data_IF_376777591317
#
_entry.id   IF_376777591317
#
_cell.length_a   1.000
_cell.length_b   1.000
_cell.length_c   1.000
_cell.angle_alpha   90.00
_cell.angle_beta   90.00
_cell.angle_gamma   90.00
#
_symmetry.space_group_name_H-M   'P 1'
#
loop_
_entity.id
_entity.type
_entity.pdbx_description
1 polymer ?
#
# COMPACT_ATOMS: atom_id res chain seq x y z
N UNK A 1 30.52 -14.12 -2.31
CA UNK A 1 30.36 -13.71 -4.08
C UNK A 1 28.60 -13.86 -3.76
N UNK A 2 27.92 -12.95 -3.05
CA UNK A 2 26.63 -12.89 -2.53
C UNK A 2 25.71 -12.86 -4.28
N UNK A 3 25.05 -14.24 -4.65
CA UNK A 3 24.20 -13.90 -5.82
C UNK A 3 22.97 -12.81 -5.44
N UNK A 4 22.93 -11.50 -6.15
CA UNK A 4 21.55 -10.81 -5.82
C UNK A 4 20.04 -11.93 -7.10
N UNK A 5 19.79 -12.12 -6.18
CA UNK A 5 18.33 -13.32 -6.89
C UNK A 5 17.84 -11.58 -7.15
N UNK A 6 18.35 -11.23 -8.33
CA UNK A 6 16.77 -10.43 -8.93
C UNK A 6 15.92 -11.35 -9.28
N UNK A 7 14.50 -10.93 -8.30
CA UNK A 7 13.84 -11.41 -9.09
C UNK A 7 12.81 -10.98 -10.64
N UNK A 8 12.26 -12.39 -10.58
CA UNK A 8 11.87 -11.49 -12.08
C UNK A 8 10.72 -11.19 -12.49
N UNK A 9 10.23 -9.85 -11.66
CA UNK A 9 9.05 -9.38 -11.80
C UNK A 9 8.16 -9.51 -13.07
N UNK A 10 9.07 -9.66 -13.89
CA UNK A 10 8.71 -9.45 -15.46
C UNK A 10 7.47 -10.40 -16.27
N UNK A 11 7.49 -11.34 -15.48
CA UNK A 11 6.71 -12.53 -16.32
C UNK A 11 5.11 -12.22 -15.41
N UNK A 12 4.95 -11.54 -14.82
CA UNK A 12 3.30 -11.63 -14.38
C UNK A 12 2.50 -10.75 -15.30
N UNK A 13 1.21 -11.22 -15.60
CA UNK A 13 0.36 -10.88 -16.41
C UNK A 13 -0.89 -10.22 -15.88
N UNK A 14 -0.40 -8.86 -16.32
CA UNK A 14 -1.38 -7.57 -15.88
C UNK A 14 -3.07 -7.90 -16.26
N UNK A 15 -3.86 -7.60 -14.76
CA UNK A 15 -5.23 -7.92 -15.07
C UNK A 15 -5.55 -5.98 -15.22
N UNK A 16 -6.19 -5.84 -16.06
CA UNK A 16 -6.46 -4.73 -16.28
C UNK A 16 -7.99 -4.15 -15.61
N UNK A 17 -8.32 -3.39 -15.23
CA UNK A 17 -10.14 -3.51 -14.47
C UNK A 17 -10.41 -1.51 -15.11
N UNK A 18 -11.39 -1.51 -15.84
CA UNK A 18 -11.73 -0.22 -16.89
C UNK A 18 -13.23 -0.19 -15.67
N UNK A 19 -13.24 0.56 -15.14
CA UNK A 19 -14.08 1.52 -14.17
C UNK A 19 -14.64 2.98 -14.42
N UNK A 20 -15.08 2.97 -13.80
CA UNK A 20 -16.30 4.72 -14.01
C UNK A 20 -14.88 5.59 -13.43
N UNK A 21 -14.55 6.51 -13.83
CA UNK A 21 -13.88 7.12 -13.18
C UNK A 21 -12.46 6.52 -12.33
N UNK A 22 -12.03 5.40 -12.77
CA UNK A 22 -10.50 4.72 -12.19
C UNK A 22 -10.28 4.03 -13.33
N UNK A 23 -8.71 4.23 -12.97
CA UNK A 23 -8.10 2.59 -14.07
C UNK A 23 -7.07 2.21 -13.13
N UNK A 24 -7.62 0.67 -12.55
CA UNK A 24 -6.52 -0.26 -12.30
C UNK A 24 -6.07 -1.22 -12.85
N UNK A 25 -4.60 -1.18 -12.36
CA UNK A 25 -4.16 -2.76 -13.03
C UNK A 25 -3.43 -3.45 -11.81
N UNK A 26 -3.87 -5.13 -11.89
CA UNK A 26 -3.30 -5.56 -11.09
C UNK A 26 -2.19 -6.94 -11.33
N UNK A 27 -0.83 -6.56 -10.90
CA UNK A 27 -0.40 -8.08 -11.51
C UNK A 27 0.00 -9.09 -10.45
N UNK A 28 -0.99 -10.50 -10.69
CA UNK A 28 -0.67 -11.53 -9.51
C UNK A 28 0.86 -11.41 -9.51
N UNK A 29 1.45 -12.31 -8.32
CA UNK A 29 2.66 -12.53 -8.49
C UNK A 29 3.58 -11.39 -8.89
N UNK A 30 3.52 -10.32 -9.02
CA UNK A 30 4.21 -9.37 -9.31
C UNK A 30 6.00 -9.63 -8.61
N UNK A 31 5.43 -9.49 -7.23
CA UNK A 31 6.69 -10.65 -6.98
C UNK A 31 6.85 -11.81 -6.49
N UNK A 32 7.50 -12.72 -6.81
CA UNK A 32 7.68 -14.26 -6.84
C UNK A 32 7.32 -14.46 -4.91
N UNK A 33 7.00 -15.86 -5.14
CA UNK A 33 6.53 -16.59 -3.81
C UNK A 33 8.02 -16.20 -2.57
N UNK A 34 9.15 -16.84 -3.17
CA UNK A 34 10.08 -16.82 -1.80
C UNK A 34 10.56 -15.44 -1.37
N UNK A 35 10.94 -14.55 -2.79
CA UNK A 35 11.40 -13.46 -2.37
C UNK A 35 10.48 -12.32 -1.40
N UNK A 36 8.93 -12.80 -1.47
CA UNK A 36 8.08 -12.33 -1.28
C UNK A 36 8.07 -12.29 0.43
N UNK A 37 8.44 -13.82 0.96
CA UNK A 37 8.55 -14.32 1.90
C UNK A 37 9.46 -13.86 2.79
N UNK A 38 11.01 -13.70 1.99
CA UNK A 38 12.33 -13.25 2.81
C UNK A 38 11.87 -12.17 2.90
N UNK A 39 11.06 -11.19 1.85
CA UNK A 39 11.32 -9.56 2.14
C UNK A 39 10.37 -8.86 2.89
N UNK A 40 8.92 -10.27 3.35
CA UNK A 40 8.10 -9.84 4.54
C UNK A 40 8.64 -10.31 5.68
N UNK A 41 9.68 -11.40 6.10
CA UNK A 41 10.02 -11.67 7.08
C UNK A 41 10.81 -10.79 7.72
N UNK A 42 11.87 -10.83 6.47
CA UNK A 42 12.87 -9.55 6.81
C UNK A 42 12.61 -8.08 7.55
N UNK A 43 11.53 -7.54 6.93
CA UNK A 43 10.65 -5.65 7.41
C UNK A 43 9.78 -6.04 8.37
N UNK A 44 9.59 -7.13 8.31
CA UNK A 44 8.73 -7.81 10.10
C UNK A 44 9.42 -7.40 11.29
N UNK A 45 10.67 -7.95 11.14
CA UNK A 45 12.22 -8.26 11.69
C UNK A 45 12.45 -6.28 12.04
N UNK A 46 12.80 -6.20 11.05
CA UNK A 46 13.84 -5.31 11.20
C UNK A 46 13.21 -3.35 11.44
N UNK A 47 12.07 -3.19 10.94
CA UNK A 47 11.26 -2.21 10.69
C UNK A 47 10.95 -1.72 12.17
N UNK A 48 11.45 -0.25 12.78
CA UNK A 48 10.35 -0.05 13.65
C UNK A 48 9.38 -0.03 13.80
N UNK A 49 7.92 -0.60 14.12
CA UNK A 49 6.51 -0.60 13.50
C UNK A 49 6.12 0.31 14.91
N UNK A 50 5.48 1.22 14.36
CA UNK A 50 4.25 1.78 15.53
C UNK A 50 2.78 1.49 15.15
N UNK A 51 2.17 1.50 16.17
CA UNK A 51 0.48 1.46 16.09
C UNK A 51 -0.08 2.75 16.58
N UNK A 52 -0.19 3.47 15.51
CA UNK A 52 -1.04 4.82 15.77
C UNK A 52 -2.25 4.94 16.71
N UNK A 53 -2.63 6.38 17.27
CA UNK A 53 -3.77 6.40 18.11
C UNK A 53 -4.37 7.60 17.17
N UNK A 54 -6.09 7.36 17.22
CA UNK A 54 -6.34 8.17 16.41
C UNK A 54 -8.09 8.23 17.62
N UNK A 55 -8.17 10.07 17.10
CA UNK A 55 -9.63 10.32 18.21
C UNK A 55 -10.86 9.65 17.16
N UNK A 56 -11.72 9.50 17.22
CA UNK A 56 -12.89 8.90 17.33
C UNK A 56 -13.71 9.55 17.74
N UNK A 57 -14.71 10.24 17.45
CA UNK A 57 -16.10 10.47 18.62
C UNK A 57 -15.55 11.03 19.97
N UNK A 58 -14.70 11.63 20.16
CA UNK A 58 -13.56 12.25 21.39
C UNK A 58 -13.25 11.11 22.19
N UNK A 59 -12.41 10.09 21.66
CA UNK A 59 -12.71 8.98 22.22
C UNK A 59 -11.13 8.54 21.22
N UNK A 60 -9.75 8.20 22.01
CA UNK A 60 -8.57 8.03 21.57
C UNK A 60 -8.83 6.39 21.26
N UNK A 61 -8.55 6.13 19.98
CA UNK A 61 -8.51 4.33 19.67
C UNK A 61 -7.22 3.57 19.23
N UNK A 62 -6.44 3.40 18.94
CA UNK A 62 -5.38 2.54 18.82
C UNK A 62 -6.20 1.97 17.12
N UNK A 63 -5.41 2.37 16.36
CA UNK A 63 -5.55 2.00 14.82
C UNK A 63 -5.33 0.50 15.05
N UNK A 64 -5.76 -0.45 14.28
CA UNK A 64 -6.35 -1.64 13.86
C UNK A 64 -5.05 -2.29 13.18
N UNK A 65 -3.83 -1.96 12.98
CA UNK A 65 -2.40 -2.03 12.29
C UNK A 65 -1.63 -1.53 12.64
N UNK A 66 -0.01 -1.85 12.70
CA UNK A 66 1.07 -1.14 12.57
C UNK A 66 1.54 -0.59 11.66
N UNK A 67 2.26 0.30 11.27
CA UNK A 67 2.51 1.30 10.34
C UNK A 67 3.52 1.61 10.47
N UNK A 68 4.53 2.01 9.07
CA UNK A 68 6.18 3.03 9.00
C UNK A 68 6.10 3.66 7.88
N UNK A 69 6.33 5.16 8.22
CA UNK A 69 6.13 5.77 7.03
C UNK A 69 7.93 6.16 6.28
N UNK A 70 7.49 5.94 5.60
CA UNK A 70 9.29 6.33 4.99
C UNK A 70 9.07 6.78 3.38
N UNK A 71 9.98 7.43 3.17
CA UNK A 71 10.24 8.85 1.64
C UNK A 71 11.92 9.20 2.47
N UNK A 72 11.72 10.16 0.88
CA UNK A 72 12.31 11.40 0.97
C UNK A 72 12.50 12.65 1.94
N UNK A 73 13.17 13.56 2.64
CA UNK A 73 12.90 14.31 3.37
C UNK A 73 11.88 14.92 3.38
N UNK A 74 11.40 15.33 2.34
CA UNK A 74 10.26 16.42 2.46
C UNK A 74 8.83 15.84 2.01
N UNK A 75 8.74 14.03 2.30
CA UNK A 75 8.06 13.79 2.06
C UNK A 75 7.22 13.63 3.10
N UNK A 76 7.00 15.01 4.04
CA UNK A 76 5.89 14.56 5.13
C UNK A 76 4.29 14.75 4.67
N UNK A 77 3.38 14.14 5.83
CA UNK A 77 2.29 14.52 5.31
C UNK A 77 0.96 14.73 6.39
N UNK A 78 -0.26 15.43 6.46
CA UNK A 78 -0.84 15.34 7.41
C UNK A 78 -1.88 14.60 7.45
N UNK A 79 -2.36 13.68 8.88
CA UNK A 79 -3.49 13.19 8.55
C UNK A 79 -3.96 13.22 10.33
N UNK A 80 -5.06 13.83 10.03
CA UNK A 80 -6.20 13.33 11.92
C UNK A 80 -5.47 14.51 12.44
N UNK A 81 -5.11 15.91 12.10
CA UNK A 81 -4.02 17.08 12.51
C UNK A 81 -2.75 16.32 13.47
N UNK A 82 -2.37 15.05 12.88
CA UNK A 82 -1.06 15.11 12.97
C UNK A 82 0.09 14.73 12.02
N UNK A 83 1.19 15.17 12.25
CA UNK A 83 2.13 15.28 10.90
C UNK A 83 2.75 14.35 11.38
N UNK A 84 3.46 13.55 10.02
CA UNK A 84 4.15 12.13 9.64
C UNK A 84 5.23 12.59 9.60
N UNK A 85 6.41 12.29 9.88
CA UNK A 85 7.89 12.83 9.12
C UNK A 85 8.10 11.62 8.67
N UNK A 86 8.50 11.41 7.30
CA UNK A 86 9.35 10.06 6.87
C UNK A 86 10.62 9.76 7.66
N UNK A 87 10.49 8.45 8.05
CA UNK A 87 11.73 7.49 8.41
C UNK A 87 12.74 7.48 7.21
N UNK A 88 14.08 7.88 7.30
CA UNK A 88 15.13 7.19 6.42
C UNK A 88 14.51 5.77 5.44
N UNK A 89 15.03 5.60 4.33
CA UNK A 89 14.71 4.47 3.15
C UNK A 89 15.07 3.42 4.23
N UNK A 90 14.29 1.87 4.32
CA UNK A 90 15.56 0.79 4.33
C UNK A 90 15.90 -0.03 3.32
N UNK A 91 17.40 -0.13 2.98
CA UNK A 91 17.37 -0.36 1.68
C UNK A 91 16.85 -1.33 1.10
N UNK A 92 15.74 -2.34 1.57
CA UNK A 92 15.28 -3.19 0.67
C UNK A 92 13.96 -2.88 0.31
N UNK A 93 13.18 -1.62 1.37
CA UNK A 93 12.65 -1.21 0.34
C UNK A 93 12.33 0.11 -0.32
N UNK A 94 13.64 0.48 -0.55
CA UNK A 94 14.27 1.51 -1.64
C UNK A 94 14.56 0.98 -2.83
N UNK A 95 14.95 -0.09 -2.63
CA UNK A 95 15.10 -1.04 -4.17
C UNK A 95 13.70 -1.64 -4.39
N UNK A 96 12.73 -1.58 -4.02
CA UNK A 96 11.64 -1.99 -4.30
C UNK A 96 10.72 -0.91 -5.09
N UNK A 97 11.04 0.57 -3.97
CA UNK A 97 10.48 1.58 -5.06
C UNK A 97 11.40 1.84 -6.30
N UNK A 98 12.42 1.71 -6.47
CA UNK A 98 12.92 1.53 -7.77
C UNK A 98 12.49 0.81 -8.73
N UNK A 99 12.04 -1.09 -8.42
CA UNK A 99 11.85 -1.74 -9.09
C UNK A 99 10.00 -1.40 -9.47
N UNK A 100 9.50 -0.92 -8.45
CA UNK A 100 7.80 -0.43 -9.22
C UNK A 100 8.00 0.79 -9.89
N UNK A 101 8.71 1.64 -10.07
CA UNK A 101 8.91 3.33 -10.97
C UNK A 101 9.12 2.37 -11.59
N UNK A 102 9.98 1.40 -11.64
CA UNK A 102 10.73 0.72 -13.42
C UNK A 102 9.22 0.36 -14.07
N UNK A 103 8.77 -0.52 -13.16
CA UNK A 103 7.66 -1.66 -13.50
C UNK A 103 6.71 -0.67 -14.28
N UNK A 104 6.00 0.42 -13.82
CA UNK A 104 5.19 1.00 -13.79
C UNK A 104 5.06 2.37 -14.91
N UNK A 105 6.70 2.69 -14.71
CA UNK A 105 6.80 3.68 -15.98
C UNK A 105 6.91 5.45 -14.97
N UNK A 106 6.84 5.06 -13.84
CA UNK A 106 6.24 6.07 -13.19
C UNK A 106 7.31 5.95 -11.49
N UNK A 107 7.21 7.44 -11.21
CA UNK A 107 8.51 8.04 -10.15
C UNK A 107 7.49 7.87 -9.04
N UNK A 108 7.94 7.13 -7.69
CA UNK A 108 7.65 7.17 -6.14
C UNK A 108 8.78 7.51 -5.16
N UNK A 109 8.34 8.15 -4.29
CA UNK A 109 9.38 8.72 -3.40
C UNK A 109 8.86 8.48 -2.43
N UNK A 110 8.30 8.23 -1.41
CA UNK A 110 7.04 7.66 -0.23
C UNK A 110 6.39 6.50 -0.32
N UNK A 111 6.24 5.78 0.97
CA UNK A 111 5.91 4.27 1.05
C UNK A 111 5.12 4.60 2.49
N UNK A 112 3.71 4.09 2.52
CA UNK A 112 3.71 3.75 3.93
C UNK A 112 3.48 2.27 3.85
N UNK A 113 4.14 1.61 5.07
CA UNK A 113 3.63 0.10 5.36
C UNK A 113 3.25 0.51 5.83
N UNK A 114 1.80 -0.77 5.70
CA UNK A 114 1.31 -1.65 6.91
C UNK A 114 1.05 -2.75 7.49
N UNK A 115 1.32 -3.37 8.62
CA UNK A 115 1.20 -4.70 9.12
C UNK A 115 -0.07 -5.04 9.50
N UNK A 116 -0.76 -5.95 9.14
CA UNK A 116 -1.91 -6.10 9.87
C UNK A 116 -1.65 -7.43 10.54
N UNK A 117 -1.61 -7.84 11.82
CA UNK A 117 -1.10 -8.95 12.26
C UNK A 117 -1.98 -10.36 12.14
N UNK A 118 -3.43 -9.86 11.95
CA UNK A 118 -4.28 -11.08 11.63
C UNK A 118 -5.40 -10.54 10.91
N UNK A 119 -6.57 -10.98 10.67
CA UNK A 119 -7.87 -11.09 9.77
C UNK A 119 -8.71 -10.08 10.64
N UNK A 120 -8.13 -9.78 12.15
CA UNK A 120 -8.83 -7.98 12.96
C UNK A 120 -8.59 -7.28 12.43
N UNK A 121 -7.01 -7.35 12.08
CA UNK A 121 -6.79 -6.03 11.86
C UNK A 121 -7.20 -5.42 10.31
N UNK A 122 -8.02 -4.08 10.21
CA UNK A 122 -8.55 -4.10 9.32
C UNK A 122 -8.10 -2.13 8.70
N UNK A 123 -8.95 -2.13 7.57
CA UNK A 123 -8.67 -0.54 7.21
C UNK A 123 -10.24 -0.66 6.71
N UNK A 124 -10.93 0.43 7.30
CA UNK A 124 -11.94 0.57 6.69
C UNK A 124 -12.17 1.78 5.51
N UNK A 125 -13.34 1.77 5.07
CA UNK A 125 -13.43 2.92 4.02
C UNK A 125 -13.38 4.07 4.12
N UNK A 126 -11.56 4.22 2.66
CA UNK A 126 -11.56 5.09 2.61
C UNK A 126 -11.01 5.34 1.50
N UNK A 127 -10.30 6.90 1.06
CA UNK A 127 -9.56 6.95 -0.03
C UNK A 127 -7.96 7.80 0.18
N UNK A 128 -7.28 7.69 -0.66
CA UNK A 128 -5.99 8.35 -0.75
C UNK A 128 -5.97 9.34 -1.17
N UNK A 129 -6.69 10.42 -0.37
CA UNK A 129 -7.48 11.95 -1.04
C UNK A 129 -6.26 12.58 0.10
N UNK A 130 -5.14 12.56 0.41
CA UNK A 130 -4.73 13.63 1.51
C UNK A 130 -3.88 14.56 0.23
N UNK A 131 -4.07 16.03 0.37
CA UNK A 131 -3.76 17.26 -0.63
C UNK A 131 -2.27 16.74 -1.14
N UNK A 132 -1.33 16.64 -0.34
CA UNK A 132 -0.08 16.13 -0.87
C UNK A 132 0.27 15.03 -1.80
N UNK A 133 -0.76 14.59 -1.98
CA UNK A 133 -0.69 13.78 -3.14
C UNK A 133 -1.32 13.85 -4.63
N UNK A 134 -1.53 15.62 -4.46
CA UNK A 134 -2.34 16.49 -5.71
C UNK A 134 -3.75 15.51 -5.98
N UNK A 135 -4.25 16.00 -7.26
CA UNK A 135 -5.56 15.46 -7.69
C UNK A 135 -5.75 13.78 -8.06
N UNK A 136 -4.85 13.36 -8.43
CA UNK A 136 -5.00 12.27 -9.39
C UNK A 136 -3.82 11.38 -9.18
N UNK A 137 -3.67 11.12 -7.84
CA UNK A 137 -2.16 10.65 -7.63
C UNK A 137 -2.22 9.03 -8.04
N UNK A 138 -1.24 8.41 -8.52
CA UNK A 138 -0.78 7.23 -9.36
C UNK A 138 0.04 6.63 -7.67
N UNK A 139 -1.25 5.06 -7.34
CA UNK A 139 -0.64 4.49 -6.14
C UNK A 139 -0.53 3.39 -6.65
N UNK A 140 0.33 2.50 -6.13
CA UNK A 140 1.28 1.77 -6.20
C UNK A 140 1.28 0.62 -5.17
N UNK A 141 0.19 -0.38 -4.58
CA UNK A 141 0.33 -1.26 -3.22
C UNK A 141 1.22 -2.61 -3.77
N UNK A 142 2.07 -2.74 -2.97
CA UNK A 142 2.24 -4.38 -3.16
C UNK A 142 1.94 -5.20 -1.76
N UNK A 143 1.37 -6.55 -1.93
CA UNK A 143 1.12 -7.11 -0.50
C UNK A 143 2.43 -8.52 -0.32
N UNK A 144 2.01 -8.43 0.28
CA UNK A 144 3.07 -9.45 1.07
C UNK A 144 2.08 -10.49 2.27
N UNK A 145 2.55 -11.64 2.30
CA UNK A 145 2.20 -12.66 3.10
C UNK A 145 0.95 -12.94 2.97
N UNK A 146 -0.41 -12.93 3.86
CA UNK A 146 -1.74 -13.78 4.19
C UNK A 146 -2.31 -12.82 2.99
N UNK A 147 -3.32 -13.67 1.79
CA UNK A 147 -4.08 -13.10 1.70
C UNK A 147 -5.15 -12.19 1.91
N UNK A 148 -5.61 -11.09 1.36
CA UNK A 148 -7.04 -10.46 1.77
C UNK A 148 -7.89 -10.01 0.77
N UNK A 149 -9.17 -9.71 1.32
CA UNK A 149 -9.77 -9.39 0.41
C UNK A 149 -9.83 -7.44 0.21
N UNK A 150 -9.81 -6.89 -0.71
CA UNK A 150 -9.82 -5.68 -0.76
C UNK A 150 -10.88 -5.20 -1.95
N UNK A 151 -11.94 -4.41 -0.91
CA UNK A 151 -13.71 -4.04 -1.41
C UNK A 151 -13.21 -2.32 -1.87
N UNK A 152 -13.47 -1.89 -2.86
CA UNK A 152 -13.67 -1.08 -3.96
C UNK A 152 -15.84 -0.66 -3.88
N UNK A 153 -15.59 0.35 -3.57
CA UNK A 153 -16.69 1.20 -3.61
C UNK A 153 -16.76 2.56 -4.54
N UNK A 154 -17.69 3.22 -5.89
CA UNK A 154 -17.97 4.19 -6.19
C UNK A 154 -18.65 4.96 -5.03
N UNK A 155 -18.39 6.39 -5.11
CA UNK A 155 -18.96 7.16 -3.55
C UNK A 155 -20.36 7.47 -4.58
N UNK A 156 -20.77 7.48 -5.27
CA UNK A 156 -22.07 8.14 -6.45
C UNK A 156 -22.65 7.18 -6.67
N UNK A 157 -22.13 6.63 -7.63
CA UNK A 157 -22.62 5.43 -8.35
C UNK A 157 -22.71 4.11 -7.70
N UNK A 158 -23.84 3.14 -8.14
CA UNK A 158 -24.09 2.16 -7.85
C UNK A 158 -22.93 0.97 -7.99
N UNK A 159 -20.99 0.84 -8.07
CA UNK A 159 -20.56 -0.30 -8.75
C UNK A 159 -19.83 -0.25 -7.41
N UNK A 160 -18.94 -1.39 -7.15
CA UNK A 160 -18.55 -2.03 -6.72
C UNK A 160 -17.54 -3.66 -7.50
N UNK A 161 -16.22 -3.38 -6.54
CA UNK A 161 -15.49 -4.13 -7.34
C UNK A 161 -14.86 -5.02 -6.00
N UNK A 162 -14.62 -6.44 -5.92
CA UNK A 162 -13.75 -6.92 -5.11
C UNK A 162 -12.49 -7.51 -5.40
N UNK A 163 -11.73 -7.61 -5.10
CA UNK A 163 -9.98 -7.78 -5.32
C UNK A 163 -9.51 -8.85 -4.57
N UNK A 164 -8.69 -9.78 -4.54
CA UNK A 164 -8.40 -10.92 -3.76
C UNK A 164 -6.75 -10.92 -3.99
N UNK A 165 -5.87 -9.62 -3.31
CA UNK A 165 -4.83 -9.55 -3.27
C UNK A 165 -3.96 -10.28 -2.38
N UNK A 166 -3.14 -11.60 -2.98
CA UNK A 166 -2.23 -12.71 -2.47
C UNK A 166 -0.87 -12.17 -2.89
N UNK A 167 -0.17 -12.92 -1.97
CA UNK A 167 1.33 -12.81 -1.61
C UNK A 167 2.07 -12.14 -2.92
N UNK A 168 2.31 -10.83 -2.80
CA UNK A 168 3.30 -10.88 -3.98
C UNK A 168 2.63 -10.17 -4.88
N UNK A 169 1.50 -9.66 -5.09
CA UNK A 169 0.29 -8.83 -5.76
C UNK A 169 0.33 -7.46 -5.71
N UNK A 170 0.75 -6.88 -7.08
CA UNK A 170 0.57 -5.22 -7.09
C UNK A 170 -0.27 -4.71 -7.73
N UNK A 171 -1.15 -3.92 -7.37
CA UNK A 171 -1.77 -3.31 -7.44
C UNK A 171 -1.85 -1.96 -7.58
N UNK A 172 -2.10 -1.08 -9.20
CA UNK A 172 -1.85 -0.02 -9.56
C UNK A 172 -3.24 0.46 -9.51
N UNK A 173 -3.38 1.59 -8.75
CA UNK A 173 -4.66 2.66 -8.88
C UNK A 173 -4.35 4.01 -9.48
N UNK A 174 -5.03 4.04 -10.54
CA UNK A 174 -5.00 5.71 -11.21
C UNK A 174 -5.67 6.02 -11.86
N UNK A 175 -5.74 7.81 -12.51
CA UNK A 175 -6.81 8.46 -12.40
C UNK A 175 -7.89 9.03 -11.14
N UNK A 176 -9.02 9.37 -11.56
CA UNK A 176 -9.00 9.87 -10.60
C UNK A 176 -9.95 8.97 -9.87
N UNK A 177 -9.42 8.05 -9.70
CA UNK A 177 -9.83 6.57 -8.38
C UNK A 177 -9.83 7.70 -6.98
N UNK A 178 -8.98 7.68 -6.67
CA UNK A 178 -8.57 8.37 -4.96
C UNK A 178 -10.48 9.67 -5.14
N UNK A 179 -10.71 10.30 -5.84
CA UNK A 179 -11.80 10.92 -5.86
C UNK A 179 -13.17 10.58 -5.72
N UNK A 180 -13.62 9.41 -6.76
CA UNK A 180 -14.40 8.89 -6.94
C UNK A 180 -15.08 7.28 -6.32
N UNK A 181 -13.75 6.81 -5.83
CA UNK A 181 -13.52 5.71 -5.28
C UNK A 181 -13.09 6.02 -3.59
N UNK A 182 -14.13 4.58 -3.20
CA UNK A 182 -13.35 4.21 -2.04
C UNK A 182 -13.25 2.83 -1.74
N UNK A 183 -12.28 2.37 -0.46
CA UNK A 183 -11.48 1.33 -0.90
C UNK A 183 -11.59 0.89 1.04
N UNK A 184 -11.55 -0.16 0.83
CA UNK A 184 -11.30 -1.20 2.58
C UNK A 184 -10.41 -2.51 2.09
N UNK A 185 -10.02 -2.92 3.36
CA UNK A 185 -9.39 -3.90 3.83
C UNK A 185 -10.15 -4.19 5.07
N UNK A 186 -11.30 -5.55 4.74
CA UNK A 186 -12.58 -5.65 5.74
C UNK A 186 -11.89 -6.61 6.33
N UNK A 187 -12.38 -6.70 7.58
CA UNK A 187 -12.45 -7.62 8.71
C UNK A 187 -12.33 -9.41 8.01
N UNK A 188 -11.74 -9.85 8.07
CA UNK A 188 -11.40 -11.69 7.18
C UNK A 188 -10.98 -12.20 8.99
N UNK A 189 -12.03 -12.48 10.17
CA UNK A 189 -11.35 -13.33 11.15
C UNK A 189 -10.88 -14.76 11.10
N UNK A 190 -11.36 -15.57 9.69
CA UNK A 190 -10.14 -17.01 9.70
C UNK A 190 -9.10 -16.57 9.31
N UNK A 191 -7.97 -15.69 9.11
CA UNK A 191 -6.91 -15.40 8.71
C UNK A 191 -6.46 -15.26 9.94
N UNK A 192 -5.04 -16.42 10.06
CA UNK A 192 -4.63 -15.87 11.50
C UNK A 192 -2.67 -15.29 10.91
N UNK A 193 -2.86 -15.66 9.54
CA UNK A 193 -1.13 -14.98 9.36
C UNK A 193 -0.98 -13.55 8.72
N UNK A 194 0.19 -12.93 9.55
CA UNK A 194 0.02 -11.69 9.04
C UNK A 194 0.26 -11.31 7.45
N UNK A 195 0.05 -9.85 7.09
CA UNK A 195 -0.14 -9.27 5.52
C UNK A 195 0.86 -8.16 5.88
N UNK A 196 1.80 -7.67 5.43
CA UNK A 196 2.28 -6.31 4.99
C UNK A 196 2.06 -6.39 3.89
N UNK A 197 1.30 -4.80 3.29
CA UNK A 197 1.33 -3.99 2.49
C UNK A 197 2.51 -2.99 2.71
N UNK A 198 2.55 -2.25 1.21
CA UNK A 198 3.73 -1.38 0.90
C UNK A 198 2.73 -0.55 -0.15
N UNK A 199 2.09 0.79 0.52
CA UNK A 199 1.49 1.76 -0.28
C UNK A 199 2.40 2.71 -1.13
N UNK A 200 3.24 2.59 -2.32
CA UNK A 200 4.27 3.55 -2.80
C UNK A 200 3.18 4.71 -3.17
N UNK A 201 3.48 6.03 -3.04
CA UNK A 201 3.24 7.21 -3.48
C UNK A 201 3.81 8.75 -4.17
N UNK A 202 3.25 9.57 -4.24
CA UNK A 202 4.58 10.54 -4.90
C UNK A 202 4.22 11.42 -4.32
N UNK A 203 4.83 12.20 -3.58
CA UNK A 203 4.92 13.77 -2.90
C UNK A 203 5.70 14.68 -3.75
N UNK A 204 4.73 15.72 -4.00
CA UNK A 204 5.52 16.54 -4.55
C UNK A 204 6.07 17.80 -3.90
N UNK A 205 7.92 17.53 -4.44
CA UNK A 205 8.38 18.67 -3.15
C UNK A 205 7.72 19.60 -3.62
N UNK A 206 7.80 20.66 -2.08
CA UNK A 206 7.08 22.08 -1.90
C UNK A 206 8.39 22.98 -2.53
N UNK A 207 8.34 23.63 -3.55
CA UNK A 207 9.94 24.89 -4.07
C UNK A 207 9.31 25.80 -3.15
#
# INVERSE_FOLDING_TARGET
>A
MTRQTQSDNRKAVAQHFLLPDAALTLWPGWLNADASHALQTRLIAELAWRQEQIRIYGKTVKIPRQQVWMGESHCSYQYSGVRFEPTPWHPAVQQLCQQVSDATTSAFNCVLLNLYANGQDHMGWHADDEPELGMAPLIASLSLGASRRFDLRHRTLSHRLQLQLDNGSLLLMAGACQQHWQHSLPKQRRVAAPRLNLTFRYITPVC
#
